data_IF_650865419454
#
_entry.id   IF_650865419454
#
_cell.length_a   1.000
_cell.length_b   1.000
_cell.length_c   1.000
_cell.angle_alpha   90.00
_cell.angle_beta   90.00
_cell.angle_gamma   90.00
#
_symmetry.space_group_name_H-M   'P 1'
#
loop_
_entity.id
_entity.type
_entity.pdbx_description
1 polymer ?
#
# COMPACT_ATOMS: atom_id res chain seq x y z
N UNK A 1 11.28 3.46 -32.52
CA UNK A 1 10.14 3.34 -33.64
C UNK A 1 8.90 3.82 -33.86
N UNK A 2 8.90 5.05 -35.04
CA UNK A 2 7.79 6.11 -34.58
C UNK A 2 6.31 5.40 -34.82
N UNK A 3 5.34 5.71 -34.00
CA UNK A 3 3.71 5.66 -34.31
C UNK A 3 3.49 6.38 -34.82
N UNK A 4 3.06 5.67 -36.02
CA UNK A 4 2.40 7.01 -37.06
C UNK A 4 0.71 7.05 -37.02
N UNK A 5 0.57 8.36 -36.71
CA UNK A 5 -0.63 8.51 -35.97
C UNK A 5 -1.30 8.68 -37.89
N UNK A 6 -2.60 7.69 -38.22
CA UNK A 6 -3.15 7.80 -39.58
C UNK A 6 -5.07 8.55 -39.07
N UNK A 7 -4.57 9.63 -39.60
CA UNK A 7 -6.25 9.77 -39.94
C UNK A 7 -6.70 9.99 -40.94
N UNK A 8 -7.84 8.36 -41.15
CA UNK A 8 -8.51 8.71 -42.39
C UNK A 8 -9.92 9.67 -42.34
N UNK A 9 -10.43 10.11 -43.26
CA UNK A 9 -11.58 11.27 -43.43
C UNK A 9 -12.24 10.83 -44.27
N UNK A 10 -13.73 9.86 -44.29
CA UNK A 10 -14.21 10.05 -45.04
C UNK A 10 -15.26 10.68 -45.10
N UNK A 11 -15.69 11.54 -46.09
CA UNK A 11 -16.46 12.12 -46.12
C UNK A 11 -17.70 11.06 -47.41
N UNK A 12 -19.31 11.10 -46.65
CA UNK A 12 -20.44 10.83 -46.81
C UNK A 12 -21.39 11.75 -47.19
N UNK A 13 -21.71 12.09 -48.71
CA UNK A 13 -22.17 14.12 -49.01
C UNK A 13 -23.97 12.87 -49.28
N UNK A 14 -24.25 12.62 -48.07
CA UNK A 14 -25.87 12.78 -48.83
C UNK A 14 -26.89 13.81 -48.09
N UNK A 15 -27.30 14.92 -48.76
CA UNK A 15 -27.66 16.49 -48.93
C UNK A 15 -28.84 16.65 -47.39
N UNK A 16 -28.31 16.47 -46.71
CA UNK A 16 -29.14 17.12 -45.21
C UNK A 16 -28.22 17.60 -43.81
N UNK A 17 -27.13 16.56 -43.66
CA UNK A 17 -26.24 16.78 -42.44
C UNK A 17 -24.92 16.46 -42.75
N UNK A 18 -23.89 17.25 -42.67
CA UNK A 18 -22.56 16.89 -43.07
C UNK A 18 -22.18 16.13 -41.49
N UNK A 19 -21.99 14.71 -41.56
CA UNK A 19 -21.23 14.12 -40.17
C UNK A 19 -20.14 13.28 -40.57
N UNK A 20 -18.93 13.66 -39.88
CA UNK A 20 -17.96 13.71 -39.79
C UNK A 20 -17.73 12.31 -38.84
N UNK A 21 -17.14 11.00 -39.52
CA UNK A 21 -16.72 9.89 -38.47
C UNK A 21 -15.49 9.91 -38.12
N UNK A 22 -14.94 9.93 -37.47
CA UNK A 22 -13.54 10.13 -36.53
C UNK A 22 -13.86 8.61 -36.08
N UNK A 23 -12.33 7.73 -36.65
CA UNK A 23 -12.19 6.77 -36.19
C UNK A 23 -11.05 6.74 -35.74
N UNK A 24 -10.87 6.37 -34.51
CA UNK A 24 -9.40 6.08 -33.58
C UNK A 24 -9.43 4.73 -33.18
N UNK A 25 -7.95 4.61 -33.89
CA UNK A 25 -7.61 3.47 -33.48
C UNK A 25 -6.57 3.17 -32.40
N UNK A 26 -7.04 2.80 -31.43
CA UNK A 26 -6.18 2.64 -30.04
C UNK A 26 -5.42 1.19 -29.84
N UNK A 27 -4.21 1.76 -30.50
CA UNK A 27 -3.05 0.70 -30.33
C UNK A 27 -2.65 0.63 -29.16
N UNK A 28 -3.35 -0.33 -28.34
CA UNK A 28 -2.49 -0.55 -26.38
C UNK A 28 -1.34 -1.93 -26.93
N UNK A 29 -0.80 -1.43 -26.78
CA UNK A 29 0.55 -2.03 -26.60
C UNK A 29 0.94 -2.63 -25.45
N UNK A 30 0.09 -3.98 -24.84
CA UNK A 30 0.86 -4.48 -23.86
C UNK A 30 2.26 -5.12 -24.22
N UNK A 31 3.06 -5.93 -23.06
CA UNK A 31 4.39 -6.07 -23.39
C UNK A 31 4.65 -7.49 -23.77
N UNK A 32 3.89 -8.11 -24.27
CA UNK A 32 3.85 -9.25 -25.59
C UNK A 32 2.76 -9.18 -26.21
N UNK A 33 1.97 -8.86 -26.43
CA UNK A 33 0.43 -9.53 -27.30
C UNK A 33 -0.26 -8.30 -28.01
N UNK A 34 -0.68 -7.88 -29.22
CA UNK A 34 -1.45 -6.67 -30.01
C UNK A 34 -2.50 -7.31 -29.88
N UNK A 35 -3.11 -7.04 -28.95
CA UNK A 35 -4.91 -7.10 -28.94
C UNK A 35 -5.60 -5.75 -29.84
N UNK A 36 -6.38 -6.81 -30.54
CA UNK A 36 -7.29 -6.05 -31.30
C UNK A 36 -8.68 -6.25 -30.39
N UNK A 37 -9.14 -4.50 -30.13
CA UNK A 37 -10.21 -4.98 -29.87
C UNK A 37 -10.79 -3.45 -29.22
N UNK A 38 -11.42 -2.57 -29.57
CA UNK A 38 -12.26 -1.50 -29.75
C UNK A 38 -12.43 -0.67 -30.60
N UNK A 39 -12.86 -0.56 -31.38
CA UNK A 39 -13.15 0.70 -32.18
C UNK A 39 -14.44 1.13 -31.76
N UNK A 40 -14.53 2.04 -31.14
CA UNK A 40 -15.26 3.53 -30.39
C UNK A 40 -15.43 4.04 -31.20
N UNK A 41 -16.89 3.81 -32.27
CA UNK A 41 -17.36 5.17 -33.47
C UNK A 41 -17.93 6.28 -31.79
N UNK A 42 -17.41 7.51 -32.22
CA UNK A 42 -18.14 8.45 -31.73
C UNK A 42 -18.65 9.56 -32.90
N UNK A 43 -20.23 9.32 -32.73
CA UNK A 43 -20.79 9.82 -33.74
C UNK A 43 -21.30 11.37 -33.07
N UNK A 44 -20.22 12.71 -34.21
CA UNK A 44 -20.47 14.10 -33.48
C UNK A 44 -21.18 14.92 -34.13
N UNK A 45 -22.62 15.11 -34.17
CA UNK A 45 -22.87 16.02 -34.69
C UNK A 45 -22.76 17.20 -35.20
N UNK A 46 -21.57 17.87 -36.17
CA UNK A 46 -21.06 19.43 -36.21
C UNK A 46 -21.93 20.24 -36.32
N UNK A 47 -23.40 20.36 -36.40
CA UNK A 47 -24.48 21.20 -36.48
C UNK A 47 -24.13 22.59 -34.98
N UNK A 48 -23.39 22.38 -34.59
CA UNK A 48 -23.25 23.59 -33.02
C UNK A 48 -21.92 23.64 -33.07
N UNK A 49 -20.57 23.43 -33.77
CA UNK A 49 -19.27 23.69 -33.66
C UNK A 49 -18.42 24.88 -33.81
N UNK A 50 -19.54 25.79 -34.47
CA UNK A 50 -18.66 27.14 -34.88
C UNK A 50 -18.77 28.04 -33.85
N UNK A 51 -19.50 27.94 -32.25
CA UNK A 51 -19.97 29.02 -31.73
C UNK A 51 -19.22 28.51 -30.18
N UNK A 52 -18.62 27.76 -30.64
CA UNK A 52 -17.68 27.23 -28.82
C UNK A 52 -16.52 26.64 -29.00
N UNK A 53 -15.33 27.22 -29.22
CA UNK A 53 -13.84 27.03 -29.26
C UNK A 53 -13.47 26.24 -27.67
N UNK A 54 -14.34 26.43 -26.69
CA UNK A 54 -13.91 25.95 -25.28
C UNK A 54 -14.53 24.68 -24.52
N UNK A 55 -14.97 24.17 -25.86
CA UNK A 55 -16.00 23.10 -25.37
C UNK A 55 -15.46 21.71 -25.85
N UNK A 56 -14.41 21.68 -26.92
CA UNK A 56 -13.45 20.45 -27.23
C UNK A 56 -12.60 20.14 -26.31
N UNK A 57 -11.91 21.10 -25.70
CA UNK A 57 -11.27 21.07 -24.56
C UNK A 57 -11.71 20.35 -23.24
N UNK A 58 -12.66 20.68 -22.64
CA UNK A 58 -13.62 20.42 -21.50
C UNK A 58 -13.64 19.08 -21.89
N UNK A 59 -14.24 18.51 -23.17
CA UNK A 59 -14.66 16.91 -23.55
C UNK A 59 -13.30 16.34 -23.61
N UNK A 60 -12.23 16.98 -24.42
CA UNK A 60 -10.96 15.91 -23.44
C UNK A 60 -10.34 15.57 -22.29
N UNK A 61 -10.78 16.70 -22.09
CA UNK A 61 -10.40 16.79 -20.31
C UNK A 61 -11.18 15.31 -19.73
N UNK A 62 -12.42 15.29 -20.11
CA UNK A 62 -13.08 14.72 -19.75
C UNK A 62 -13.10 13.43 -19.70
N UNK A 63 -12.79 13.17 -20.77
CA UNK A 63 -12.81 11.97 -21.67
C UNK A 63 -11.25 11.25 -21.01
N UNK A 64 -10.26 11.91 -20.87
CA UNK A 64 -9.15 11.09 -20.40
C UNK A 64 -9.63 11.09 -18.59
N UNK A 65 -10.04 12.04 -17.94
CA UNK A 65 -10.54 11.53 -16.62
C UNK A 65 -11.40 10.11 -16.28
N UNK A 66 -12.22 9.77 -17.10
CA UNK A 66 -13.35 8.76 -17.47
C UNK A 66 -12.25 7.20 -17.53
N UNK A 67 -11.01 7.47 -18.40
CA UNK A 67 -10.43 6.90 -18.78
C UNK A 67 -9.36 6.02 -17.28
N UNK A 68 -9.21 7.13 -16.08
CA UNK A 68 -8.39 6.79 -14.74
C UNK A 68 -8.82 6.35 -14.02
N UNK A 69 -8.76 4.27 -14.04
CA UNK A 69 -9.23 4.05 -12.83
C UNK A 69 -8.78 4.43 -12.03
N UNK A 70 -9.63 3.94 -10.35
CA UNK A 70 -9.12 4.17 -9.26
C UNK A 70 -8.18 3.22 -8.22
N UNK A 71 -6.84 3.63 -8.15
CA UNK A 71 -5.95 2.59 -7.54
C UNK A 71 -6.41 1.91 -6.43
N UNK A 72 -7.10 0.82 -6.65
CA UNK A 72 -7.60 -0.12 -5.27
C UNK A 72 -6.91 -1.18 -5.58
N UNK A 73 -5.98 -1.62 -6.52
CA UNK A 73 -5.54 -2.95 -7.00
C UNK A 73 -4.02 -2.86 -6.68
N UNK A 74 -3.38 -3.59 -6.70
CA UNK A 74 -1.80 -3.96 -6.09
C UNK A 74 -1.50 -5.09 -7.01
N UNK A 75 -0.17 -5.19 -7.69
CA UNK A 75 0.24 -6.33 -7.73
C UNK A 75 0.22 -6.76 -9.18
N UNK A 76 0.59 -7.91 -10.29
CA UNK A 76 0.79 -8.10 -11.04
C UNK A 76 0.30 -10.02 -11.63
N UNK A 77 0.77 -10.73 -10.62
CA UNK A 77 0.19 -11.83 -10.70
C UNK A 77 -0.92 -12.65 -9.38
N UNK A 78 0.30 -11.91 -7.82
CA UNK A 78 -0.47 -11.89 -6.63
C UNK A 78 -0.86 -10.61 -6.56
N UNK A 79 -2.11 -10.63 -7.14
CA UNK A 79 -3.14 -9.27 -7.46
C UNK A 79 -4.12 -9.32 -5.70
N UNK A 80 -4.27 -8.28 -5.05
CA UNK A 80 -4.93 -7.53 -3.99
C UNK A 80 -5.68 -6.86 -4.94
N UNK A 81 -7.19 -6.42 -4.49
CA UNK A 81 -8.17 -5.55 -4.68
C UNK A 81 -8.95 -5.29 -3.50
N UNK A 82 -8.24 -3.96 -2.80
CA UNK A 82 -9.51 -3.59 -1.51
C UNK A 82 -10.44 -2.99 -1.41
N UNK A 83 -11.32 -3.09 -0.88
CA UNK A 83 -12.88 -2.56 -1.11
C UNK A 83 -13.78 -1.95 0.23
N UNK A 84 -14.85 -1.52 0.50
CA UNK A 84 -15.38 -0.74 1.72
C UNK A 84 -14.34 0.33 2.30
N UNK A 85 -15.32 0.64 3.17
CA UNK A 85 -15.17 2.14 4.10
C UNK A 85 -15.59 1.91 5.48
N UNK A 86 -14.42 2.78 6.47
CA UNK A 86 -14.46 2.64 7.48
C UNK A 86 -16.16 2.55 8.59
N UNK A 87 -16.95 3.30 7.61
CA UNK A 87 -18.03 3.36 7.91
C UNK A 87 -19.44 2.75 7.26
N UNK A 88 -18.82 2.07 6.37
CA UNK A 88 -19.35 1.23 5.31
C UNK A 88 -20.34 -0.10 6.30
N UNK A 89 -20.78 -1.26 5.71
CA UNK A 89 -21.28 -2.38 6.07
C UNK A 89 -19.59 -3.38 6.45
N UNK A 90 -18.95 -3.40 6.07
CA UNK A 90 -17.62 -4.18 6.09
C UNK A 90 -16.51 -3.36 5.27
N UNK A 91 -15.16 -3.66 4.95
CA UNK A 91 -14.13 -4.07 4.44
C UNK A 91 -13.65 -5.52 4.45
N UNK A 92 -13.15 -5.16 2.78
CA UNK A 92 -12.29 -6.81 2.30
C UNK A 92 -11.48 -6.37 1.20
N UNK A 93 -10.76 -7.52 0.70
CA UNK A 93 -9.99 -7.66 0.08
C UNK A 93 -10.57 -9.01 -1.41
N UNK A 94 -9.72 -8.96 -2.26
CA UNK A 94 -9.80 -10.11 -3.13
C UNK A 94 -8.92 -10.12 -3.68
N UNK A 95 -7.64 -11.37 -3.47
CA UNK A 95 -6.80 -11.75 -3.94
C UNK A 95 -6.89 -12.42 -4.78
N UNK A 96 -5.94 -12.28 -5.83
CA UNK A 96 -6.59 -13.07 -7.09
C UNK A 96 -4.26 -13.61 -7.42
N UNK A 97 -4.59 -14.73 -8.02
CA UNK A 97 -2.74 -15.48 -8.03
C UNK A 97 -2.43 -16.52 -7.25
N UNK A 98 -3.52 -16.04 -5.78
CA UNK A 98 -2.89 -17.40 -4.73
C UNK A 98 -3.02 -18.91 -5.76
N UNK A 99 -1.14 -19.32 -5.52
CA UNK A 99 -1.34 -20.58 -6.01
C UNK A 99 -2.63 -21.86 -4.89
N UNK A 100 -3.06 -22.83 -6.02
CA UNK A 100 -3.97 -23.61 -5.13
C UNK A 100 -3.03 -24.59 -4.11
N UNK A 101 -3.56 -25.05 -3.04
CA UNK A 101 -3.34 -26.29 -2.41
C UNK A 101 -2.39 -25.76 -1.07
N UNK A 102 -2.40 -24.37 -0.79
CA UNK A 102 -1.87 -24.06 0.27
C UNK A 102 -2.78 -24.16 1.87
N UNK A 103 -2.46 -24.44 2.67
CA UNK A 103 -3.37 -24.72 3.90
C UNK A 103 -3.41 -23.61 4.19
N UNK A 104 -5.08 -22.83 4.74
CA UNK A 104 -5.36 -21.84 4.74
C UNK A 104 -6.64 -21.70 5.15
N UNK A 105 -7.15 -21.32 6.77
CA UNK A 105 -8.27 -20.90 7.34
C UNK A 105 -7.89 -19.56 7.89
N UNK A 106 -9.52 -19.25 8.88
CA UNK A 106 -10.18 -17.83 8.95
C UNK A 106 -8.94 -17.64 10.45
N UNK A 107 -7.96 -18.87 10.91
CA UNK A 107 -7.83 -18.40 12.24
C UNK A 107 -5.47 -18.24 11.47
N UNK A 108 -5.32 -18.30 10.74
CA UNK A 108 -4.36 -18.34 10.05
C UNK A 108 -4.07 -16.24 9.77
N UNK A 109 -5.00 -15.66 9.37
CA UNK A 109 -5.33 -14.55 8.66
C UNK A 109 -5.25 -13.57 9.99
N UNK A 110 -6.60 -14.17 10.88
CA UNK A 110 -6.87 -13.35 12.13
C UNK A 110 -5.73 -13.21 12.93
N UNK A 111 -4.41 -13.90 12.81
CA UNK A 111 -2.91 -13.62 13.80
C UNK A 111 -2.76 -12.67 13.61
N UNK A 112 -2.83 -12.45 12.18
CA UNK A 112 -2.03 -10.94 11.95
C UNK A 112 -3.18 -9.62 11.78
N UNK A 113 -4.31 -10.11 12.03
CA UNK A 113 -5.26 -9.12 12.02
C UNK A 113 -5.21 -8.55 13.85
N UNK A 114 -5.21 -9.59 14.66
CA UNK A 114 -4.95 -9.37 15.73
C UNK A 114 -3.91 -8.45 16.50
N UNK A 115 -2.76 -8.53 15.41
CA UNK A 115 -1.79 -7.10 15.72
C UNK A 115 -2.01 -5.73 15.31
N UNK A 116 -3.40 -5.99 14.37
CA UNK A 116 -3.20 -4.68 13.42
C UNK A 116 -4.85 -3.92 14.56
N UNK A 117 -5.49 -4.56 14.96
CA UNK A 117 -6.75 -4.10 15.43
C UNK A 117 -6.72 -3.30 16.48
N UNK A 118 -7.14 -1.84 16.49
CA UNK A 118 -7.39 -1.61 17.64
C UNK A 118 -7.87 -1.71 19.10
N UNK A 119 -7.54 -0.98 20.64
CA UNK A 119 -7.67 -1.76 21.60
C UNK A 119 -6.77 -2.57 22.73
N UNK A 120 -5.53 -2.83 21.54
CA UNK A 120 -4.51 -3.73 21.80
C UNK A 120 -3.85 -3.26 23.44
N UNK A 121 -3.54 -1.77 23.46
CA UNK A 121 -3.04 -0.91 24.80
C UNK A 121 -3.49 0.64 25.19
N UNK A 122 -3.08 0.69 26.17
CA UNK A 122 -3.58 2.18 26.45
C UNK A 122 -3.19 3.40 25.27
N UNK A 123 -2.54 3.26 24.67
CA UNK A 123 -1.69 4.10 23.52
C UNK A 123 -2.34 3.51 22.30
N UNK A 124 -3.46 2.37 22.31
CA UNK A 124 -4.47 2.72 20.87
C UNK A 124 -5.77 3.15 21.55
N UNK A 125 -6.66 3.62 20.06
CA UNK A 125 -7.91 3.76 20.47
C UNK A 125 -8.45 2.94 21.16
N UNK A 126 -9.28 3.20 22.45
CA UNK A 126 -10.42 2.76 23.50
C UNK A 126 -11.32 1.57 22.46
N UNK A 127 -11.47 1.64 21.05
CA UNK A 127 -12.43 1.03 19.93
C UNK A 127 -12.05 -0.63 20.52
N UNK A 128 -13.01 -1.37 20.71
CA UNK A 128 -13.08 -2.81 20.87
C UNK A 128 -13.72 -3.53 19.51
N UNK A 129 -13.17 -3.88 18.31
CA UNK A 129 -13.76 -4.75 17.47
C UNK A 129 -12.94 -5.86 17.10
N UNK A 130 -13.28 -6.70 16.81
CA UNK A 130 -12.98 -8.21 16.82
C UNK A 130 -12.05 -8.09 15.57
N UNK A 131 -12.41 -7.60 14.29
CA UNK A 131 -12.14 -7.44 13.15
C UNK A 131 -12.24 -8.77 12.27
N UNK A 132 -13.45 -9.96 12.74
CA UNK A 132 -13.23 -11.03 12.68
C UNK A 132 -13.15 -11.47 10.92
N UNK A 133 -12.40 -11.45 10.89
CA UNK A 133 -12.50 -12.27 9.17
C UNK A 133 -13.66 -13.70 8.41
N UNK A 134 -13.73 -13.53 7.57
CA UNK A 134 -14.54 -14.63 7.00
C UNK A 134 -14.14 -14.96 5.31
N UNK A 135 -13.51 -16.00 5.39
CA UNK A 135 -13.58 -16.61 3.78
C UNK A 135 -14.45 -16.75 3.45
N UNK A 136 -14.76 -15.64 2.19
CA UNK A 136 -16.13 -16.26 1.37
C UNK A 136 -16.43 -17.20 0.12
N UNK A 137 -14.72 -17.16 -0.47
CA UNK A 137 -14.01 -17.96 -1.55
C UNK A 137 -12.86 -18.48 -1.89
N UNK A 138 -12.42 -19.03 -2.40
CA UNK A 138 -10.86 -19.36 -2.81
C UNK A 138 -10.41 -20.93 -2.10
N UNK A 139 -10.70 -20.83 -0.62
CA UNK A 139 -10.86 -21.96 0.20
C UNK A 139 -11.89 -23.42 0.08
N UNK A 140 -10.96 -24.72 -0.17
CA UNK A 140 -12.08 -25.47 0.04
C UNK A 140 -11.36 -26.57 0.68
N UNK A 141 -11.78 -27.52 1.64
CA UNK A 141 -11.33 -28.21 2.79
C UNK A 141 -9.58 -27.79 3.12
N UNK A 142 -9.88 -26.59 3.58
CA UNK A 142 -8.74 -26.01 4.42
C UNK A 142 -7.68 -25.90 3.37
N UNK A 143 -7.87 -26.03 2.47
CA UNK A 143 -6.71 -25.70 1.21
C UNK A 143 -7.16 -24.25 0.06
N UNK A 144 -6.09 -23.32 -0.50
CA UNK A 144 -6.65 -22.77 -1.35
C UNK A 144 -6.90 -23.26 -2.84
N UNK A 145 -7.58 -22.95 -4.30
CA UNK A 145 -8.39 -23.56 -4.84
C UNK A 145 -7.38 -23.36 -6.00
N UNK A 146 -6.61 -22.58 -6.09
CA UNK A 146 -6.25 -21.12 -7.33
C UNK A 146 -7.14 -20.06 -7.85
N UNK A 147 -8.48 -19.92 -7.43
CA UNK A 147 -9.46 -18.73 -7.80
C UNK A 147 -9.16 -18.06 -6.72
N UNK A 148 -10.02 -16.74 -7.17
CA UNK A 148 -9.97 -15.77 -6.38
C UNK A 148 -10.55 -15.98 -4.91
N UNK A 149 -9.85 -15.52 -4.03
CA UNK A 149 -9.87 -15.78 -2.37
C UNK A 149 -10.83 -13.90 -2.07
N UNK A 150 -11.82 -14.13 -1.79
CA UNK A 150 -12.41 -13.06 -1.12
C UNK A 150 -12.50 -13.20 0.40
N UNK A 151 -12.54 -11.90 1.32
CA UNK A 151 -11.89 -11.62 2.52
C UNK A 151 -13.06 -10.54 2.79
N UNK A 152 -13.91 -10.85 3.91
CA UNK A 152 -14.66 -9.66 4.74
C UNK A 152 -14.35 -9.98 6.13
N UNK A 153 -14.61 -8.43 6.10
CA UNK A 153 -14.45 -8.16 8.13
C UNK A 153 -15.93 -7.29 7.70
N UNK A 154 -16.94 -7.28 8.53
CA UNK A 154 -17.49 -6.75 8.97
C UNK A 154 -17.32 -5.43 10.22
N UNK A 155 -18.41 -4.52 9.74
CA UNK A 155 -18.07 -2.95 10.72
C UNK A 155 -19.30 -3.25 11.78
N UNK A 156 -18.59 -3.57 13.46
CA UNK A 156 -19.90 -3.54 14.34
C UNK A 156 -19.84 -2.74 15.09
N UNK A 157 -19.16 -1.67 15.27
CA UNK A 157 -19.13 -0.41 16.37
C UNK A 157 -18.88 0.51 16.18
N UNK A 158 -19.50 1.19 14.47
CA UNK A 158 -19.90 2.90 14.19
C UNK A 158 -20.68 3.25 15.04
N UNK A 159 -20.51 4.65 15.26
CA UNK A 159 -20.86 5.27 16.00
C UNK A 159 -20.89 6.79 14.36
N UNK A 160 -22.15 6.80 14.23
CA UNK A 160 -22.03 7.90 12.58
C UNK A 160 -22.50 9.08 13.36
N UNK A 161 -23.15 9.32 14.82
CA UNK A 161 -23.74 10.78 15.21
C UNK A 161 -22.31 11.49 15.53
N UNK A 162 -20.98 10.54 16.25
CA UNK A 162 -20.02 12.02 16.63
C UNK A 162 -19.07 12.38 15.35
N UNK A 163 -19.54 12.15 13.95
CA UNK A 163 -18.98 13.03 13.14
C UNK A 163 -20.11 13.90 12.09
N UNK A 164 -21.35 14.69 12.65
CA UNK A 164 -21.94 15.48 12.21
C UNK A 164 -21.37 16.40 11.96
N UNK A 165 -20.82 17.09 12.70
CA UNK A 165 -20.16 18.75 13.05
C UNK A 165 -19.07 18.65 11.67
N UNK A 166 -18.35 17.48 11.54
CA UNK A 166 -17.03 17.56 10.36
C UNK A 166 -17.68 17.42 9.46
N UNK A 167 -18.80 17.38 8.92
CA UNK A 167 -19.25 17.71 7.07
C UNK A 167 -19.09 18.97 7.01
N UNK A 168 -18.86 20.28 7.93
CA UNK A 168 -19.14 21.47 7.99
C UNK A 168 -17.41 22.10 7.62
N UNK A 169 -16.72 21.59 7.74
CA UNK A 169 -15.14 21.96 7.72
C UNK A 169 -14.42 20.77 7.70
N UNK A 170 -12.67 21.48 7.13
CA UNK A 170 -12.09 20.87 6.66
C UNK A 170 -10.98 20.15 7.96
N UNK A 171 -10.93 18.65 8.38
CA UNK A 171 -9.51 18.75 9.07
C UNK A 171 -8.40 18.67 9.29
N UNK A 172 -7.31 19.43 9.59
CA UNK A 172 -5.79 19.59 9.63
C UNK A 172 -5.49 18.18 9.29
N UNK A 173 -4.99 17.98 7.78
CA UNK A 173 -3.72 16.30 8.12
C UNK A 173 -4.44 15.65 7.87
N UNK A 174 -6.11 15.50 7.04
CA UNK A 174 -6.79 14.80 6.78
C UNK A 174 -6.98 14.73 5.06
N UNK A 175 -7.77 13.48 4.90
CA UNK A 175 -8.22 13.89 3.32
C UNK A 175 -9.31 15.01 2.80
N UNK A 176 -9.96 15.37 3.85
CA UNK A 176 -11.11 15.62 3.49
C UNK A 176 -11.17 16.82 2.24
N UNK A 177 -10.47 17.79 2.73
CA UNK A 177 -10.79 18.47 1.52
C UNK A 177 -10.07 17.78 0.01
N UNK A 178 -9.03 16.87 0.17
CA UNK A 178 -8.54 16.89 -0.73
C UNK A 178 -9.71 15.37 -1.37
N UNK A 179 -11.01 14.69 -0.76
CA UNK A 179 -12.03 14.36 -1.56
C UNK A 179 -13.04 14.65 -2.00
N UNK A 180 -13.56 16.07 -1.59
CA UNK A 180 -13.93 17.11 -1.73
C UNK A 180 -13.59 17.84 -2.73
N UNK A 181 -12.15 17.82 -3.48
CA UNK A 181 -11.90 18.08 -4.59
C UNK A 181 -11.95 17.80 -5.45
N UNK A 182 -11.39 15.80 -5.41
CA UNK A 182 -11.20 15.12 -6.58
C UNK A 182 -12.39 14.94 -7.34
N UNK A 183 -13.30 14.48 -5.98
CA UNK A 183 -14.88 13.51 -6.55
C UNK A 183 -16.29 14.87 -6.05
N UNK A 184 -15.85 15.69 -5.74
CA UNK A 184 -16.86 16.62 -5.84
C UNK A 184 -17.45 16.81 -3.96
N UNK A 185 -17.72 15.42 -3.58
CA UNK A 185 -18.37 15.22 -2.51
C UNK A 185 -17.99 13.89 -1.64
N UNK A 186 -17.65 14.23 -0.06
CA UNK A 186 -16.97 12.73 0.80
C UNK A 186 -18.58 12.58 1.48
N UNK A 187 -17.90 10.74 1.89
CA UNK A 187 -18.51 10.67 2.89
C UNK A 187 -17.78 10.81 4.51
N UNK A 188 -18.67 11.60 5.27
CA UNK A 188 -17.95 12.73 6.27
C UNK A 188 -17.80 11.75 7.23
N UNK A 189 -18.72 10.75 7.01
CA UNK A 189 -18.58 9.40 8.86
C UNK A 189 -17.11 8.56 8.84
N UNK A 190 -16.06 9.72 8.95
CA UNK A 190 -14.54 9.47 9.23
C UNK A 190 -13.79 9.56 7.71
N UNK A 191 -12.72 8.24 7.88
CA UNK A 191 -11.59 8.45 6.71
C UNK A 191 -12.26 8.33 5.53
N UNK A 192 -13.36 6.99 5.39
CA UNK A 192 -13.91 6.28 3.91
C UNK A 192 -12.43 5.68 3.95
N UNK A 193 -12.11 5.66 2.52
CA UNK A 193 -11.20 4.65 2.10
C UNK A 193 -9.48 5.22 2.39
N UNK A 194 -9.75 6.21 2.88
CA UNK A 194 -8.71 7.33 3.41
C UNK A 194 -8.44 6.57 4.80
N UNK A 195 -9.44 5.95 5.93
CA UNK A 195 -9.02 5.80 7.24
C UNK A 195 -8.03 4.40 7.91
N UNK A 196 -7.71 4.52 8.15
CA UNK A 196 -6.68 3.22 8.94
C UNK A 196 -7.51 1.76 9.04
N UNK A 197 -8.62 1.93 8.96
CA UNK A 197 -9.16 0.89 8.29
C UNK A 197 -9.12 -0.29 7.63
N UNK A 198 -8.79 0.65 6.32
CA UNK A 198 -8.70 0.27 5.17
C UNK A 198 -7.22 -0.68 4.74
N UNK A 199 -6.33 -0.67 5.89
CA UNK A 199 -5.32 -1.70 6.20
C UNK A 199 -5.80 -3.04 6.69
N UNK A 200 -7.03 -3.48 6.88
CA UNK A 200 -8.10 -4.79 7.35
C UNK A 200 -7.23 -5.55 6.11
N UNK A 201 -7.61 -5.16 4.62
CA UNK A 201 -7.92 -5.67 3.39
C UNK A 201 -6.25 -5.62 3.05
N UNK A 202 -5.60 -4.96 3.44
CA UNK A 202 -3.53 -5.28 3.33
C UNK A 202 -3.13 -6.65 4.13
N UNK A 203 -3.34 -6.23 5.54
CA UNK A 203 -3.01 -6.93 6.34
C UNK A 203 -4.08 -8.44 6.28
N UNK A 204 -4.86 -8.97 5.66
CA UNK A 204 -5.33 -10.15 5.42
C UNK A 204 -4.91 -10.98 3.85
N UNK A 205 -4.59 -10.07 2.99
CA UNK A 205 -3.84 -10.75 2.25
C UNK A 205 -2.21 -10.69 2.10
N UNK A 206 -1.68 -10.00 2.82
CA UNK A 206 -0.21 -10.17 3.63
C UNK A 206 -0.04 -11.12 4.81
N UNK A 207 -1.24 -11.76 5.08
CA UNK A 207 -0.69 -13.14 5.74
C UNK A 207 -1.00 -14.40 4.85
N UNK A 208 -1.70 -14.40 3.88
CA UNK A 208 -1.53 -15.03 2.87
C UNK A 208 -0.41 -15.10 1.95
N UNK A 209 0.12 -14.23 1.71
CA UNK A 209 1.60 -14.21 1.09
C UNK A 209 2.46 -14.71 2.28
N UNK A 210 2.97 -14.24 3.45
CA UNK A 210 3.95 -14.24 4.20
C UNK A 210 3.92 -15.79 4.39
N UNK A 211 2.59 -16.32 4.33
CA UNK A 211 2.27 -18.15 4.73
C UNK A 211 3.08 -18.98 3.26
N UNK A 212 3.08 -18.17 1.99
CA UNK A 212 3.61 -18.83 1.01
C UNK A 212 5.03 -18.61 1.08
N UNK A 213 5.36 -17.59 1.59
CA UNK A 213 6.98 -17.02 1.61
C UNK A 213 7.82 -17.85 2.51
N UNK A 214 7.00 -18.16 3.94
CA UNK A 214 7.33 -18.96 4.75
C UNK A 214 7.64 -20.61 4.48
N UNK A 215 7.11 -20.75 3.70
CA UNK A 215 7.16 -22.24 2.78
C UNK A 215 8.44 -22.25 2.16
N UNK A 216 9.08 -21.06 1.35
CA UNK A 216 10.09 -20.72 0.65
C UNK A 216 11.42 -20.58 1.49
N UNK A 217 11.24 -20.22 2.65
CA UNK A 217 12.64 -20.06 3.91
C UNK A 217 12.11 -18.70 3.98
N UNK A 218 11.48 -17.86 3.45
CA UNK A 218 11.64 -16.23 3.57
C UNK A 218 11.02 -16.22 4.83
N UNK A 219 11.23 -15.20 5.80
CA UNK A 219 11.02 -14.58 7.27
C UNK A 219 11.47 -13.04 7.14
N UNK A 220 10.29 -12.41 8.20
CA UNK A 220 9.97 -11.17 8.44
C UNK A 220 10.69 -10.94 9.81
N UNK A 221 11.00 -9.70 9.88
CA UNK A 221 11.20 -9.36 11.25
C UNK A 221 10.89 -7.91 11.31
N UNK A 222 9.78 -7.14 11.71
CA UNK A 222 9.41 -6.00 12.27
C UNK A 222 9.22 -5.68 12.93
N UNK A 223 9.03 -4.19 13.68
CA UNK A 223 9.08 -3.80 14.61
C UNK A 223 9.24 -2.44 14.22
N UNK A 224 8.81 -1.75 15.39
CA UNK A 224 8.91 -0.13 15.81
C UNK A 224 10.77 0.12 16.10
N UNK A 225 10.85 1.25 15.29
CA UNK A 225 12.29 1.45 15.56
C UNK A 225 12.76 2.85 15.95
N UNK A 226 11.53 3.48 15.99
CA UNK A 226 11.45 4.99 16.78
C UNK A 226 10.00 4.97 16.95
N UNK A 227 10.16 5.95 18.16
CA UNK A 227 8.58 6.60 18.51
C UNK A 227 8.79 7.75 18.85
N UNK A 228 8.50 9.22 18.25
CA UNK A 228 8.77 9.85 18.40
C UNK A 228 10.24 10.56 18.59
N UNK A 229 10.82 10.94 19.18
CA UNK A 229 12.56 10.97 19.10
C UNK A 229 13.01 9.66 20.14
N UNK A 230 12.48 8.86 20.69
CA UNK A 230 13.05 7.71 20.82
C UNK A 230 13.34 6.37 20.07
N UNK A 231 14.53 5.93 20.40
CA UNK A 231 15.24 5.09 19.16
C UNK A 231 15.68 4.21 19.85
N UNK A 232 15.72 2.87 19.12
CA UNK A 232 16.29 1.48 19.89
C UNK A 232 17.45 1.88 19.77
N UNK A 233 18.36 1.00 20.45
CA UNK A 233 19.90 0.74 20.24
C UNK A 233 19.87 -0.24 20.19
N UNK A 234 20.76 -0.40 18.62
CA UNK A 234 21.06 -1.83 18.01
C UNK A 234 21.82 -2.66 18.62
N UNK A 235 22.24 -2.80 19.66
CA UNK A 235 23.47 -3.45 20.79
C UNK A 235 22.57 -3.85 21.31
N UNK A 236 21.01 -3.80 21.75
CA UNK A 236 20.07 -4.12 23.14
C UNK A 236 18.84 -5.02 22.01
N UNK A 237 18.94 -4.85 20.40
CA UNK A 237 18.24 -5.62 19.79
C UNK A 237 17.73 -6.78 20.17
N UNK A 238 16.66 -7.50 20.77
CA UNK A 238 16.40 -8.51 21.12
C UNK A 238 14.92 -8.58 20.32
N UNK A 239 14.64 -9.85 19.07
CA UNK A 239 13.48 -10.17 18.30
C UNK A 239 12.52 -10.33 19.58
N UNK A 240 12.69 -11.19 20.43
CA UNK A 240 11.44 -11.69 21.47
C UNK A 240 11.14 -10.54 21.68
N UNK A 241 11.83 -8.93 22.42
CA UNK A 241 10.84 -8.26 23.00
C UNK A 241 9.72 -7.76 22.15
N UNK A 242 10.21 -7.87 20.70
CA UNK A 242 8.93 -7.07 19.84
C UNK A 242 7.66 -7.35 20.18
N UNK A 243 7.07 -8.52 21.08
CA UNK A 243 5.94 -9.32 21.02
C UNK A 243 6.07 -8.89 22.87
N UNK A 244 6.50 -8.59 23.59
CA UNK A 244 6.24 -8.47 24.52
C UNK A 244 6.35 -6.96 25.06
N UNK A 245 6.22 -6.18 24.31
CA UNK A 245 5.92 -4.96 24.83
C UNK A 245 4.48 -4.03 23.55
N UNK A 246 3.71 -3.48 24.12
CA UNK A 246 3.09 -3.04 23.37
C UNK A 246 3.04 -1.60 21.94
N UNK A 247 4.30 -1.34 21.95
CA UNK A 247 4.87 -0.37 21.22
C UNK A 247 5.86 -1.12 20.39
N UNK A 248 5.58 -2.84 20.14
CA UNK A 248 6.80 -3.66 19.52
C UNK A 248 8.39 -2.75 19.06
N UNK A 249 8.90 -2.86 19.82
CA UNK A 249 10.36 -2.42 19.84
C UNK A 249 11.36 -3.52 20.41
N UNK A 250 12.22 -3.99 19.80
CA UNK A 250 13.14 -4.71 20.43
C UNK A 250 14.09 -4.50 21.27
N UNK A 251 13.89 -3.29 22.04
CA UNK A 251 15.20 -3.10 22.63
C UNK A 251 14.07 -2.50 24.04
N UNK A 252 13.90 -3.24 25.75
CA UNK A 252 13.29 -3.22 25.72
C UNK A 252 13.27 -1.56 27.02
N UNK A 253 14.61 -1.22 26.86
CA UNK A 253 14.73 0.40 27.57
C UNK A 253 14.24 1.22 26.57
N UNK A 254 14.46 1.07 25.61
CA UNK A 254 13.86 2.15 24.68
C UNK A 254 12.04 1.96 24.83
N UNK A 255 11.68 0.62 24.69
CA UNK A 255 10.57 0.53 24.73
C UNK A 255 9.75 1.08 25.91
N UNK A 256 10.26 1.12 27.71
CA UNK A 256 10.12 1.93 28.20
C UNK A 256 9.53 3.15 28.39
N UNK A 257 11.15 3.82 27.62
CA UNK A 257 11.30 5.43 27.43
C UNK A 257 9.81 5.45 26.18
N UNK A 258 9.90 5.07 25.44
CA UNK A 258 8.99 5.24 24.41
C UNK A 258 7.52 5.51 24.77
N UNK A 259 7.17 4.49 25.75
CA UNK A 259 5.70 4.47 26.94
C UNK A 259 5.54 5.33 27.78
N UNK A 260 6.99 6.05 28.17
CA UNK A 260 6.67 8.02 28.86
C UNK A 260 6.39 8.29 28.51
N UNK A 261 7.48 8.43 27.19
CA UNK A 261 7.03 9.48 26.24
C UNK A 261 5.44 9.64 25.77
N UNK A 262 4.86 8.06 25.09
CA UNK A 262 3.43 8.59 24.58
C UNK A 262 2.49 8.70 26.00
N UNK A 263 3.12 8.69 26.88
CA UNK A 263 2.05 9.17 28.33
C UNK A 263 1.47 10.48 28.32
N UNK A 264 3.38 11.03 28.72
CA UNK A 264 3.65 12.67 28.38
C UNK A 264 2.64 12.87 27.34
N UNK A 265 2.96 12.57 25.92
CA UNK A 265 2.01 13.01 24.64
C UNK A 265 0.56 13.22 24.76
N UNK A 266 -0.03 11.75 25.49
CA UNK A 266 -1.77 12.21 25.71
C UNK A 266 -1.85 12.88 26.83
N UNK A 267 -1.34 12.95 27.99
CA UNK A 267 -1.26 14.32 28.75
C UNK A 267 -0.93 15.68 28.57
N UNK A 268 -0.49 16.08 27.56
CA UNK A 268 -0.58 16.95 26.44
C UNK A 268 -1.93 17.08 25.13
N UNK A 269 -2.52 16.47 25.26
CA UNK A 269 -3.96 16.36 23.75
C UNK A 269 -2.99 16.05 22.70
N UNK A 270 -1.77 15.72 22.62
CA UNK A 270 -0.77 15.73 21.50
C UNK A 270 -1.05 14.16 20.91
N UNK A 271 0.00 14.45 19.84
CA UNK A 271 0.31 12.61 19.21
C UNK A 271 1.85 12.35 18.61
N UNK A 272 2.49 11.82 18.44
CA UNK A 272 3.44 11.34 18.15
C UNK A 272 3.91 10.58 16.55
N UNK A 273 4.56 10.70 15.70
CA UNK A 273 5.46 9.46 14.97
C UNK A 273 6.31 8.33 14.97
N UNK A 274 6.52 7.89 14.35
CA UNK A 274 8.04 7.14 14.33
C UNK A 274 8.33 6.50 13.12
N UNK A 275 9.03 5.51 13.09
CA UNK A 275 9.88 4.98 11.70
C UNK A 275 9.41 3.16 12.42
N UNK A 276 9.09 2.37 11.02
CA UNK A 276 8.76 1.05 10.81
C UNK A 276 10.21 0.54 10.70
N UNK A 277 10.68 -0.45 11.00
CA UNK A 277 11.82 -0.90 10.07
C UNK A 277 11.47 -2.84 10.14
N UNK A 278 11.49 -3.07 8.44
CA UNK A 278 11.57 -4.32 8.49
C UNK A 278 12.42 -4.85 7.84
N UNK A 279 13.00 -6.32 8.21
CA UNK A 279 14.02 -7.04 7.97
C UNK A 279 13.48 -8.50 7.14
N UNK A 280 13.98 -8.55 6.08
CA UNK A 280 13.57 -9.46 5.36
C UNK A 280 14.88 -10.83 4.97
N UNK A 281 14.27 -11.53 5.49
CA UNK A 281 15.89 -12.93 5.30
C UNK A 281 15.46 -14.23 4.45
N UNK A 282 15.95 -14.30 3.67
CA UNK A 282 15.91 -15.48 2.54
C UNK A 282 15.44 -16.00 1.58
N UNK A 283 15.54 -14.13 0.84
CA UNK A 283 15.04 -14.02 -0.56
C UNK A 283 16.57 -14.57 -1.61
N UNK A 284 16.10 -15.16 -2.09
CA UNK A 284 16.84 -15.55 -3.25
C UNK A 284 17.71 -13.98 -4.19
N UNK A 285 19.05 -14.29 -4.83
CA UNK A 285 19.26 -12.83 -5.41
C UNK A 285 18.65 -13.65 -6.99
N UNK A 286 17.98 -11.86 -7.27
CA UNK A 286 17.97 -11.96 -8.22
C UNK A 286 16.19 -11.70 -8.76
N UNK A 287 15.74 -11.22 -7.40
CA UNK A 287 14.00 -11.18 -7.65
C UNK A 287 13.76 -9.71 -8.05
N UNK A 288 13.09 -9.30 -8.71
CA UNK A 288 12.70 -8.18 -9.32
C UNK A 288 13.82 -7.41 -10.98
N UNK A 289 13.02 -6.47 -11.01
CA UNK A 289 13.66 -6.54 -12.71
C UNK A 289 14.31 -4.58 -12.44
N UNK A 290 15.17 -4.47 -13.20
CA UNK A 290 15.83 -3.34 -13.75
C UNK A 290 14.80 -2.34 -14.10
N UNK A 291 15.37 -1.16 -14.11
CA UNK A 291 14.51 0.30 -14.93
C UNK A 291 13.57 0.67 -14.09
N UNK A 292 12.01 0.13 -14.52
CA UNK A 292 10.74 1.09 -13.44
C UNK A 292 10.26 -0.12 -12.85
N UNK A 293 10.34 -1.73 -13.04
CA UNK A 293 9.74 -2.54 -11.86
C UNK A 293 10.67 -2.81 -11.29
N UNK A 294 11.93 -2.27 -11.00
CA UNK A 294 12.69 -2.71 -9.69
C UNK A 294 11.80 -2.45 -8.35
N UNK A 295 12.52 -4.14 -7.56
CA UNK A 295 12.27 -4.42 -6.51
C UNK A 295 12.04 -3.39 -5.38
N UNK A 296 12.63 -2.14 -5.35
CA UNK A 296 13.28 -1.04 -4.20
C UNK A 296 11.77 -0.17 -4.61
N UNK A 297 11.74 0.27 -6.09
CA UNK A 297 10.58 0.54 -6.55
C UNK A 297 9.53 0.12 -6.01
N UNK A 298 9.43 -0.89 -6.36
CA UNK A 298 7.58 -1.70 -6.00
C UNK A 298 7.52 -1.56 -4.33
N UNK A 299 8.35 -1.88 -3.47
CA UNK A 299 8.27 -1.68 -2.51
C UNK A 299 8.11 -0.43 -1.73
N UNK A 300 9.03 0.83 -2.27
CA UNK A 300 8.27 2.02 -2.24
C UNK A 300 6.82 2.59 -2.24
N UNK A 301 6.42 1.99 -3.54
CA UNK A 301 4.93 2.12 -3.94
C UNK A 301 4.14 1.48 -2.93
N UNK A 302 4.25 0.47 -2.79
CA UNK A 302 3.27 -0.20 -1.78
C UNK A 302 3.57 0.16 -0.02
N UNK A 303 4.83 0.30 0.14
CA UNK A 303 4.91 0.94 1.54
C UNK A 303 4.25 2.34 1.72
N UNK A 304 4.81 3.27 0.65
CA UNK A 304 4.27 4.71 0.68
C UNK A 304 2.59 4.58 0.41
N UNK A 305 1.38 4.16 0.09
CA UNK A 305 0.45 3.78 -0.49
C UNK A 305 -0.31 3.45 0.86
N UNK A 306 0.44 3.28 1.90
CA UNK A 306 -0.38 3.08 3.61
C UNK A 306 -0.50 4.21 3.96
N UNK A 307 -1.40 4.74 4.81
CA UNK A 307 -2.07 5.97 5.08
C UNK A 307 -0.76 6.24 6.46
N UNK A 308 -0.63 7.57 6.12
CA UNK A 308 0.62 8.38 7.47
C UNK A 308 1.70 7.88 6.80
N UNK A 309 2.08 6.98 6.14
CA UNK A 309 3.97 7.15 5.64
C UNK A 309 4.04 7.88 4.81
N UNK A 310 4.97 8.33 5.29
CA UNK A 310 5.97 10.17 4.47
C UNK A 310 7.23 9.84 4.09
N UNK A 311 7.55 8.43 4.38
CA UNK A 311 9.09 8.63 4.17
C UNK A 311 9.39 6.87 3.85
N UNK A 312 9.90 6.58 3.06
CA UNK A 312 10.65 5.41 3.07
C UNK A 312 12.21 5.03 2.60
N UNK A 313 13.14 3.97 2.83
CA UNK A 313 14.58 4.21 2.61
C UNK A 313 14.74 2.66 2.72
N UNK A 314 15.56 2.34 1.95
CA UNK A 314 16.06 0.68 1.54
C UNK A 314 17.95 0.63 2.44
N UNK A 315 18.33 -0.15 3.08
CA UNK A 315 19.83 0.18 3.09
C UNK A 315 20.09 1.14 4.22
N UNK A 316 21.04 1.99 3.91
CA UNK A 316 21.77 3.19 4.19
C UNK A 316 20.59 4.39 4.10
N UNK A 317 19.73 4.16 2.78
CA UNK A 317 18.49 5.47 2.65
C UNK A 317 19.16 6.64 2.54
N UNK A 318 18.57 7.53 3.31
CA UNK A 318 19.64 8.93 3.04
C UNK A 318 20.81 9.07 3.62
N UNK A 319 20.77 8.46 4.55
CA UNK A 319 22.68 8.04 4.82
C UNK A 319 23.52 8.28 3.69
N UNK A 320 23.55 7.19 3.12
CA UNK A 320 23.98 6.70 1.53
C UNK A 320 24.56 8.38 0.62
N UNK A 321 23.27 9.41 1.10
CA UNK A 321 24.14 10.69 0.30
C UNK A 321 25.22 11.49 1.07
N UNK A 322 25.88 10.79 2.47
CA UNK A 322 26.96 11.51 2.89
C UNK A 322 28.09 10.30 3.12
N UNK A 323 27.95 8.98 2.54
CA UNK A 323 29.10 8.49 2.32
C UNK A 323 29.69 8.53 0.79
N UNK A 324 31.05 8.10 0.72
CA UNK A 324 31.57 7.96 -0.06
C UNK A 324 31.25 6.48 -0.97
N UNK A 325 32.05 6.17 -2.62
CA UNK A 325 32.03 4.87 -2.57
C UNK A 325 32.56 4.43 -2.26
N UNK A 326 33.66 4.56 -1.09
CA UNK A 326 34.90 3.72 -0.28
C UNK A 326 33.95 3.53 0.77
N UNK A 327 33.65 4.11 1.43
CA UNK A 327 32.47 3.85 2.66
C UNK A 327 31.24 3.28 2.59
N UNK A 328 30.42 3.09 1.05
CA UNK A 328 29.19 2.86 0.65
C UNK A 328 29.40 1.60 -0.22
N UNK A 329 30.37 1.16 -0.47
CA UNK A 329 30.59 -0.09 -1.70
C UNK A 329 30.44 -1.39 -0.92
N UNK A 330 29.39 -2.42 -0.68
CA UNK A 330 29.48 -3.63 -0.40
C UNK A 330 30.11 -4.60 -0.84
N UNK A 331 31.50 -4.47 -0.25
CA UNK A 331 32.15 -5.77 -0.86
C UNK A 331 31.68 -7.46 -0.65
N UNK A 332 32.16 -8.22 -2.33
CA UNK A 332 31.49 -9.02 -2.39
C UNK A 332 32.90 -10.33 -1.53
N UNK A 333 31.68 -10.99 -0.89
CA UNK A 333 32.60 -12.13 -0.66
C UNK A 333 32.50 -13.68 -1.18
N UNK A 334 33.07 -14.83 -1.05
CA UNK A 334 32.97 -16.02 -0.68
C UNK A 334 32.19 -16.40 0.77
N UNK A 335 30.99 -16.80 0.84
CA UNK A 335 30.33 -17.65 1.91
C UNK A 335 31.18 -18.64 2.30
N UNK A 336 30.78 -19.69 3.86
CA UNK A 336 31.32 -20.50 4.18
C UNK A 336 30.49 -21.80 3.37
N UNK A 337 29.72 -21.83 3.01
CA UNK A 337 29.19 -22.32 1.98
C UNK A 337 29.55 -22.89 0.29
N UNK A 338 30.17 -21.97 -0.18
CA UNK A 338 30.70 -21.82 -1.06
C UNK A 338 29.77 -20.40 -2.06
N UNK A 339 28.62 -20.52 -1.64
CA UNK A 339 27.84 -19.24 -2.22
C UNK A 339 28.49 -17.55 -2.42
N UNK A 340 28.02 -16.74 -3.19
CA UNK A 340 28.49 -15.32 -2.84
C UNK A 340 27.78 -14.53 -2.22
N UNK A 341 28.41 -13.79 -0.99
CA UNK A 341 27.47 -13.24 -0.02
C UNK A 341 28.08 -11.76 0.08
N UNK A 342 28.27 -10.95 0.16
CA UNK A 342 28.49 -9.31 0.79
C UNK A 342 29.42 -9.33 2.64
N UNK A 343 29.85 -8.70 2.57
CA UNK A 343 30.91 -8.49 3.74
C UNK A 343 30.00 -7.20 4.43
N UNK A 344 28.98 -6.74 3.76
CA UNK A 344 28.31 -5.17 4.18
C UNK A 344 26.98 -4.91 4.22
N UNK A 345 26.07 -4.41 4.32
CA UNK A 345 25.01 -4.24 3.46
C UNK A 345 23.93 -2.47 3.08
N UNK A 346 25.32 -1.99 3.29
CA UNK A 346 24.59 -0.35 2.71
C UNK A 346 23.11 -0.31 1.36
N UNK A 347 24.09 -1.24 0.46
CA UNK A 347 22.49 -1.29 -0.42
C UNK A 347 21.19 -1.83 0.09
N UNK A 348 21.38 -2.41 1.02
CA UNK A 348 20.02 -2.98 2.15
C UNK A 348 19.48 -3.91 1.14
N UNK A 349 20.08 -5.18 0.91
CA UNK A 349 19.98 -6.44 -0.20
C UNK A 349 19.52 -6.80 -1.39
N UNK A 350 19.39 -5.10 -1.97
CA UNK A 350 18.95 -4.60 -3.54
C UNK A 350 20.02 -4.28 -4.21
N UNK A 351 20.58 -4.49 -5.41
CA UNK A 351 21.50 -4.08 -6.51
C UNK A 351 20.64 -4.07 -7.76
N UNK A 352 20.72 -2.61 -8.71
CA UNK A 352 20.24 -2.60 -9.70
C UNK A 352 18.75 -2.54 -9.76
N UNK A 353 18.00 -2.96 -8.16
CA UNK A 353 16.94 -2.88 -8.60
C UNK A 353 16.29 -4.58 -8.71
N UNK A 354 17.31 -5.33 -8.34
CA UNK A 354 17.10 -6.87 -8.07
C UNK A 354 17.32 -7.49 -6.33
N UNK A 355 17.05 -7.97 -5.56
CA UNK A 355 17.78 -8.62 -4.24
C UNK A 355 18.96 -9.17 -5.32
N UNK A 356 19.95 -9.31 -4.05
CA UNK A 356 21.06 -9.76 -4.12
C UNK A 356 21.53 -10.83 -3.12
N UNK A 357 20.63 -11.32 -2.29
CA UNK A 357 20.67 -12.53 -1.60
C UNK A 357 21.07 -12.30 -0.38
N UNK A 358 20.80 -10.74 -0.05
CA UNK A 358 21.54 -10.15 1.52
C UNK A 358 20.26 -10.03 2.10
N UNK A 359 19.77 -9.92 3.63
CA UNK A 359 19.08 -9.08 3.89
C UNK A 359 18.54 -8.14 3.21
N UNK A 360 16.95 -7.82 3.03
CA UNK A 360 16.81 -7.06 2.55
C UNK A 360 15.87 -6.03 3.25
N UNK A 361 16.38 -5.09 4.34
CA UNK A 361 16.46 -3.95 4.92
C UNK A 361 15.44 -2.68 4.33
N UNK A 362 14.57 -2.35 4.88
CA UNK A 362 13.46 -1.33 4.72
C UNK A 362 12.95 -0.81 5.83
N UNK A 363 12.54 0.79 5.56
CA UNK A 363 12.21 1.98 6.90
C UNK A 363 10.96 2.60 6.04
N UNK A 364 10.28 2.45 6.61
CA UNK A 364 9.20 3.06 6.70
C UNK A 364 8.83 4.40 7.92
N UNK A 365 8.86 5.99 7.94
CA UNK A 365 8.37 6.77 8.27
C UNK A 365 6.96 7.05 8.24
N UNK A 366 6.51 7.08 9.46
CA UNK A 366 5.03 7.68 9.74
C UNK A 366 5.07 8.91 10.80
N UNK A 367 4.08 9.43 9.81
CA UNK A 367 3.41 10.98 10.50
C UNK A 367 2.73 10.73 11.91
N UNK A 368 3.01 11.98 12.58
CA UNK A 368 1.58 11.60 13.72
C UNK A 368 0.15 11.55 13.40
N UNK A 369 -0.51 11.29 14.18
CA UNK A 369 -1.81 11.37 14.19
C UNK A 369 -2.48 12.59 14.11
N UNK A 370 -3.27 12.52 12.65
CA UNK A 370 -3.56 14.37 12.86
C UNK A 370 -4.79 14.72 14.19
N UNK A 371 -5.35 13.48 14.75
CA UNK A 371 -6.40 13.72 15.10
C UNK A 371 -5.59 13.90 16.90
N UNK A 372 -5.71 15.47 17.23
CA UNK A 372 -5.72 15.29 18.09
C UNK A 372 -6.60 16.15 18.98
N UNK A 373 -6.98 16.79 20.57
CA UNK A 373 -7.62 17.37 20.86
C UNK A 373 -7.21 18.77 21.59
N UNK A 374 -5.88 18.76 21.38
CA UNK A 374 -5.21 20.41 21.18
C UNK A 374 -6.25 20.99 20.04
N UNK A 375 -6.71 22.56 20.23
CA UNK A 375 -7.18 23.33 19.75
C UNK A 375 -6.65 23.01 18.17
N UNK A 376 -6.58 23.59 16.58
CA UNK A 376 -6.50 23.91 15.79
C UNK A 376 -7.15 24.63 14.75
N UNK A 377 -6.51 25.47 14.07
CA UNK A 377 -6.76 26.23 13.24
C UNK A 377 -7.11 25.63 11.73
N UNK A 378 -8.61 25.64 10.95
CA UNK A 378 -8.64 25.43 10.06
C UNK A 378 -10.02 26.47 9.06
N UNK A 379 -10.64 25.71 8.22
CA UNK A 379 -11.27 26.84 7.53
C UNK A 379 -12.96 26.05 7.36
N UNK A 380 -14.01 26.16 7.20
CA UNK A 380 -15.38 25.66 7.07
C UNK A 380 -15.47 25.77 5.70
N UNK A 381 -16.61 25.07 5.36
CA UNK A 381 -16.99 25.04 3.45
C UNK A 381 -17.77 26.23 3.37
N UNK A 382 -17.79 27.22 3.83
CA UNK A 382 -18.22 28.56 3.83
C UNK A 382 -16.89 29.55 3.35
N UNK A 383 -15.92 29.11 3.31
CA UNK A 383 -14.64 29.98 3.34
C UNK A 383 -14.37 30.47 4.95
N UNK A 384 -14.49 30.20 5.51
CA UNK A 384 -14.60 31.07 6.90
C UNK A 384 -13.01 30.52 7.96
N UNK A 385 -12.31 31.16 8.40
CA UNK A 385 -11.01 30.70 9.32
C UNK A 385 -12.25 30.49 10.70
N UNK A 386 -11.73 29.32 11.28
CA UNK A 386 -12.13 28.27 12.44
C UNK A 386 -11.63 28.05 13.22
N UNK A 387 -11.09 27.84 14.32
CA UNK A 387 -10.46 26.58 15.77
C UNK A 387 -11.18 25.74 16.18
N UNK A 388 -10.98 24.65 16.01
CA UNK A 388 -11.91 23.42 16.16
C UNK A 388 -11.02 22.88 17.29
N UNK A 389 -11.71 22.17 17.92
CA UNK A 389 -11.14 20.68 19.04
C UNK A 389 -11.54 19.70 18.33
N UNK A 390 -11.43 18.41 17.67
CA UNK A 390 -11.64 17.77 17.58
C UNK A 390 -11.77 16.29 18.75
N UNK A 391 -12.52 16.11 19.37
CA UNK A 391 -13.59 15.17 20.06
C UNK A 391 -13.66 13.95 19.50
N UNK A 392 -13.12 13.14 19.82
CA UNK A 392 -13.06 11.19 19.93
C UNK A 392 -12.34 10.43 20.41
N UNK A 393 -12.30 9.35 19.99
CA UNK A 393 -11.29 8.10 19.96
C UNK A 393 -9.96 7.68 19.55
N UNK A 394 -9.31 8.35 19.10
CA UNK A 394 -8.16 8.81 18.65
C UNK A 394 -6.79 7.66 19.01
N UNK A 395 -6.14 7.43 18.06
CA UNK A 395 -5.03 6.86 18.21
C UNK A 395 -3.59 8.09 18.73
N UNK A 396 -3.28 8.06 19.82
CA UNK A 396 -1.85 9.09 20.28
C UNK A 396 -0.79 8.51 19.48
N UNK A 397 -0.91 7.09 18.41
CA UNK A 397 0.18 6.45 18.15
C UNK A 397 -0.55 5.76 17.12
N UNK A 398 0.24 5.57 16.08
CA UNK A 398 -0.55 4.33 15.04
C UNK A 398 0.21 3.64 14.45
N UNK A 399 2.03 4.26 14.72
CA UNK A 399 3.47 3.27 14.56
C UNK A 399 2.96 1.25 15.12
N UNK A 400 2.29 1.04 16.40
CA UNK A 400 2.41 -0.13 16.52
C UNK A 400 1.36 -1.05 15.96
N UNK A 401 0.64 -0.42 15.38
CA UNK A 401 -0.57 -0.83 14.72
C UNK A 401 0.16 -1.32 13.14
N UNK A 402 0.82 -0.17 12.47
CA UNK A 402 1.49 -0.24 11.70
C UNK A 402 2.67 -1.19 10.99
N UNK A 403 3.61 -1.92 12.34
CA UNK A 403 4.16 -2.74 11.98
C UNK A 403 3.64 -4.07 10.96
N UNK A 404 2.81 -4.53 11.30
CA UNK A 404 2.20 -5.66 10.42
C UNK A 404 1.51 -5.23 9.35
N UNK A 405 1.21 -4.31 9.23
CA UNK A 405 0.98 -3.58 7.75
C UNK A 405 2.00 -3.15 6.71
N UNK A 406 3.05 -2.65 7.30
CA UNK A 406 4.62 -2.80 6.58
C UNK A 406 4.57 -4.55 6.14
N UNK A 407 4.62 -5.20 7.25
CA UNK A 407 5.11 -6.47 7.17
C UNK A 407 4.80 -7.18 5.40
N UNK A 408 2.79 -6.69 5.67
CA UNK A 408 2.18 -7.10 4.64
C UNK A 408 2.47 -6.82 3.64
N UNK A 409 2.60 -5.44 3.08
CA UNK A 409 2.72 -4.80 2.15
C UNK A 409 3.95 -5.15 1.44
N UNK A 410 4.89 -5.42 2.47
CA UNK A 410 6.32 -6.11 1.95
C UNK A 410 6.40 -7.39 1.56
N UNK A 411 5.61 -8.47 2.36
CA UNK A 411 5.27 -9.72 1.66
C UNK A 411 4.68 -9.85 0.50
N UNK A 412 3.49 -8.89 0.20
CA UNK A 412 2.96 -9.04 -0.99
C UNK A 412 3.61 -8.71 -2.08
N UNK A 413 4.31 -7.07 -2.11
CA UNK A 413 5.14 -7.12 -2.91
C UNK A 413 6.34 -8.10 -3.52
N UNK A 414 7.38 -8.76 -2.66
CA UNK A 414 8.36 -9.44 -2.42
C UNK A 414 7.30 -11.39 -3.66
N UNK A 415 6.36 -10.94 -2.99
CA UNK A 415 5.86 -12.04 -3.26
C UNK A 415 5.86 -12.34 -5.02
N UNK A 416 4.86 -11.33 -5.55
CA UNK A 416 4.32 -10.77 -6.86
C UNK A 416 5.51 -10.86 -7.69
N UNK A 417 6.77 -9.88 -6.64
CA UNK A 417 8.45 -10.26 -7.74
C UNK A 417 8.61 -11.24 -8.20
N UNK A 418 8.32 -12.42 -7.09
CA UNK A 418 9.02 -13.87 -7.19
C UNK A 418 8.46 -14.63 -8.08
N UNK A 419 6.88 -14.46 -7.91
CA UNK A 419 5.93 -15.15 -8.80
C UNK A 419 5.82 -15.04 -10.41
N UNK A 420 6.16 -13.22 -10.63
CA UNK A 420 6.92 -12.83 -11.74
C UNK A 420 7.73 -13.09 -12.26
N UNK A 421 9.19 -13.47 -11.30
CA UNK A 421 10.32 -14.10 -11.78
C UNK A 421 10.42 -15.59 -12.44
N UNK A 422 9.60 -16.07 -11.98
CA UNK A 422 9.77 -17.74 -12.28
C UNK A 422 9.98 -18.15 -14.06
N UNK A 423 9.36 -17.32 -14.81
CA UNK A 423 9.38 -16.92 -16.34
C UNK A 423 10.44 -16.10 -17.19
N UNK A 424 11.49 -16.07 -16.05
CA UNK A 424 12.66 -15.31 -16.20
C UNK A 424 13.87 -15.96 -16.94
N UNK A 425 13.63 -16.80 -17.01
CA UNK A 425 14.86 -18.55 -17.38
C UNK A 425 14.12 -19.08 -18.11
N UNK A 426 14.87 -19.36 -19.50
CA UNK A 426 14.62 -20.80 -20.41
C UNK A 426 14.44 -21.78 -19.62
N UNK A 427 15.50 -22.55 -18.73
CA UNK A 427 15.74 -23.68 -17.68
C UNK A 427 14.49 -23.55 -16.92
N UNK A 428 14.14 -22.39 -16.13
CA UNK A 428 13.11 -22.78 -15.43
C UNK A 428 11.67 -22.84 -16.13
N UNK A 429 11.50 -22.35 -17.48
CA UNK A 429 10.66 -22.64 -18.32
C UNK A 429 10.62 -24.32 -18.77
N UNK A 430 11.69 -24.79 -19.11
CA UNK A 430 11.72 -26.07 -19.58
C UNK A 430 11.94 -26.74 -18.71
N UNK A 431 12.36 -26.94 -17.42
CA UNK A 431 12.58 -27.86 -15.89
C UNK A 431 10.49 -27.68 -15.51
N UNK A 432 10.45 -26.93 -15.50
CA UNK A 432 8.45 -27.07 -15.18
C UNK A 432 7.71 -27.65 -16.28
N UNK A 433 8.08 -27.34 -17.48
CA UNK A 433 7.14 -28.64 -18.60
C UNK A 433 7.58 -29.49 -19.36
N UNK A 434 8.67 -30.09 -18.88
CA UNK A 434 9.79 -31.06 -19.58
C UNK A 434 9.92 -31.90 -18.87
N UNK A 435 8.94 -32.32 -17.49
CA UNK A 435 8.80 -33.33 -16.45
C UNK A 435 8.79 -34.58 -16.78
#
# INVERSE_FOLDING_TARGET
SHAGHGICLSQCTDGLSETIFIYYHIFVVTQSKIFYNASVAIIISLRYYHKLPGTAVCFYYNFRRCLTMAGSTLGTIFKITTWGESHGKGLGVVVDGCPAGLALCEEDIQKFLNRRKPGQSKFTTPRKEADAVEILSGVFEGKTTGTPISLIVYNQNQKSKDYSEIASYYRPGHADYTFDAKYGFRDYRGGGRSSGRETIGRVAAGAIAVRILEQLGIHFTTYAKSIGPIRINEQHFDAAEISNNPVYMPDADAAENAMAYLDACIADQNSCGGVVECIVTGVPAGIGDPVFEKLNANLAKAIMSIGAVKGFEIGDGFDAARATGKTNNDDFCINADGTVGKKTNHAGGILGGMSDGSNILLRASIKPTPSISATQHTVNKAGEEIDINIHGRHDPIIVPRAVVVVESMAAITILDAMLVNMSARMDSILSFYKR
#
